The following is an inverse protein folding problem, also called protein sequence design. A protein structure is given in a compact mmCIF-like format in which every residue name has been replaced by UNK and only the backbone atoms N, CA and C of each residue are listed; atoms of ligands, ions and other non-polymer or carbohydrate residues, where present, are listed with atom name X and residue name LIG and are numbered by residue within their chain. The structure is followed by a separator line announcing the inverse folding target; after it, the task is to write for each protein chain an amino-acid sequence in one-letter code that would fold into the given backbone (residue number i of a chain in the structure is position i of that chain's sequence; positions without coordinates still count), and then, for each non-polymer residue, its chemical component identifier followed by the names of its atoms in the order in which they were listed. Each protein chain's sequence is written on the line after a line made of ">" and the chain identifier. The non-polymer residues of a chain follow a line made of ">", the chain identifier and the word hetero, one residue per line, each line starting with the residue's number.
data_IF_759325225639
#
_entry.id   IF_759325225639
#
_cell.length_a   1.000
_cell.length_b   1.000
_cell.length_c   1.000
_cell.angle_alpha   90.00
_cell.angle_beta   90.00
_cell.angle_gamma   90.00
#
_symmetry.space_group_name_H-M   'P 1'
#
loop_
_entity.id
_entity.type
_entity.pdbx_description
1 polymer ?
#
# COMPACT_ATOMS: atom_id res chain seq x y z
N UNK A 1 -14.91 -2.92 8.91
CA UNK A 1 -14.41 -3.18 7.45
C UNK A 1 -14.08 -1.52 7.19
N UNK A 2 -13.06 -1.16 6.41
CA UNK A 2 -12.68 0.52 6.01
C UNK A 2 -13.39 1.06 5.37
N UNK A 3 -14.03 0.27 3.88
CA UNK A 3 -14.84 0.85 2.83
C UNK A 3 -16.33 0.21 2.51
N UNK A 4 -17.12 0.98 2.38
CA UNK A 4 -18.44 0.99 2.09
C UNK A 4 -18.52 1.00 0.74
N UNK A 5 -19.58 0.36 0.11
CA UNK A 5 -20.24 0.58 -1.32
C UNK A 5 -21.55 0.73 -1.44
N UNK A 6 -21.79 2.30 -2.10
CA UNK A 6 -23.21 2.48 -2.14
C UNK A 6 -23.62 2.17 -2.92
N UNK A 7 -24.96 1.86 -3.18
CA UNK A 7 -26.21 1.80 -4.39
C UNK A 7 -26.36 2.57 -4.67
N UNK A 8 -26.55 2.66 -6.29
CA UNK A 8 -27.39 3.39 -7.07
C UNK A 8 -28.56 3.86 -7.24
N UNK A 9 -29.06 2.71 -6.45
CA UNK A 9 -30.30 2.86 -6.60
C UNK A 9 -31.38 3.00 -5.47
N UNK A 10 -30.99 2.40 -4.26
CA UNK A 10 -31.50 2.68 -2.93
C UNK A 10 -30.51 3.31 -2.01
N UNK A 11 -29.24 3.92 -2.07
CA UNK A 11 -28.68 4.55 -1.87
C UNK A 11 -28.03 3.81 -0.48
N UNK A 12 -28.08 2.46 -0.18
CA UNK A 12 -28.15 1.70 0.96
C UNK A 12 -26.19 1.49 1.24
N UNK A 13 -25.59 1.89 1.99
CA UNK A 13 -23.90 1.85 2.22
C UNK A 13 -23.69 0.73 2.50
N UNK A 14 -23.22 -0.50 2.17
CA UNK A 14 -23.20 -2.05 2.54
C UNK A 14 -21.39 -2.10 2.37
N UNK A 15 -21.38 -3.47 2.58
CA UNK A 15 -19.95 -4.29 2.35
C UNK A 15 -19.78 -3.93 0.66
N UNK A 16 -17.99 -3.60 0.62
CA UNK A 16 -18.20 -3.68 -0.83
C UNK A 16 -17.80 -4.82 -1.25
N UNK A 17 -17.68 -5.98 -0.75
CA UNK A 17 -17.54 -7.06 -1.46
C UNK A 17 -18.73 -7.54 -1.76
N UNK A 18 -20.16 -7.08 -0.88
CA UNK A 18 -21.10 -7.66 -1.24
C UNK A 18 -21.35 -7.44 -3.06
N UNK A 19 -22.29 -8.76 -3.56
CA UNK A 19 -22.31 -9.20 -4.96
C UNK A 19 -24.11 -8.18 -5.46
N UNK A 20 -24.28 -8.66 -4.61
CA UNK A 20 -26.39 -8.25 -4.73
C UNK A 20 -26.24 -7.54 -3.43
N UNK A 21 -27.31 -6.07 -4.22
CA UNK A 21 -27.97 -5.18 -3.05
C UNK A 21 -28.85 -6.03 -2.74
N UNK A 22 -29.68 -5.45 -1.34
CA UNK A 22 -31.22 -5.55 -0.80
C UNK A 22 -31.98 -5.38 -1.76
N UNK A 23 -31.97 -4.26 -3.01
CA UNK A 23 -32.71 -3.39 -3.69
C UNK A 23 -32.66 -4.57 -4.81
N UNK A 24 -31.94 -5.90 -4.70
CA UNK A 24 -31.93 -5.86 -6.21
C UNK A 24 -30.31 -5.85 -7.12
N UNK A 25 -30.01 -4.93 -6.76
CA UNK A 25 -28.85 -4.27 -7.97
C UNK A 25 -27.92 -5.13 -8.03
N UNK A 26 -27.41 -5.61 -8.87
CA UNK A 26 -26.36 -6.12 -8.79
C UNK A 26 -24.96 -5.40 -8.90
N UNK A 27 -24.28 -5.29 -7.64
CA UNK A 27 -23.22 -4.74 -7.49
C UNK A 27 -21.78 -4.61 -8.35
N UNK A 28 -21.90 -5.73 -8.80
CA UNK A 28 -20.64 -6.18 -9.79
C UNK A 28 -20.48 -5.34 -11.01
N UNK A 29 -22.06 -4.96 -11.42
CA UNK A 29 -22.09 -4.73 -12.84
C UNK A 29 -21.99 -3.10 -12.69
N UNK A 30 -22.57 -2.74 -11.73
CA UNK A 30 -22.54 -1.06 -11.09
C UNK A 30 -21.25 -0.54 -10.69
N UNK A 31 -20.51 -1.64 -9.95
CA UNK A 31 -19.12 -0.93 -9.80
C UNK A 31 -18.46 -1.09 -11.06
N UNK A 32 -18.58 -2.35 -12.08
CA UNK A 32 -17.85 -1.52 -13.24
C UNK A 32 -17.93 -0.66 -13.92
N UNK A 33 -19.24 -0.15 -13.76
CA UNK A 33 -19.81 0.63 -15.10
C UNK A 33 -19.37 2.37 -13.96
N UNK A 34 -19.08 2.23 -12.78
CA UNK A 34 -18.70 3.31 -12.56
C UNK A 34 -19.63 4.07 -11.33
N UNK A 35 -20.88 3.14 -11.12
CA UNK A 35 -21.71 3.93 -10.91
C UNK A 35 -22.09 3.75 -9.26
N UNK A 36 -21.12 3.02 -8.66
CA UNK A 36 -21.26 3.01 -7.14
C UNK A 36 -20.02 3.50 -6.22
N UNK A 37 -20.55 4.65 -5.52
CA UNK A 37 -19.87 5.28 -4.46
C UNK A 37 -19.27 4.81 -3.66
N UNK A 38 -17.98 5.08 -3.45
CA UNK A 38 -17.30 4.10 -2.25
C UNK A 38 -16.85 5.33 -1.13
N UNK A 39 -17.14 4.50 -0.01
CA UNK A 39 -16.92 5.69 1.09
C UNK A 39 -15.73 4.74 2.16
N UNK A 40 -14.83 5.84 2.67
CA UNK A 40 -14.45 4.91 3.75
C UNK A 40 -14.93 5.23 5.25
N UNK A 41 -14.70 4.40 6.50
CA UNK A 41 -15.44 4.47 7.28
C UNK A 41 -14.15 4.24 8.64
N UNK A 42 -13.42 5.07 9.32
CA UNK A 42 -12.56 4.62 10.01
C UNK A 42 -12.93 5.58 11.93
N UNK A 43 -12.21 5.22 12.69
CA UNK A 43 -12.44 5.95 13.67
C UNK A 43 -11.01 7.09 14.19
N UNK A 44 -11.78 8.13 14.85
CA UNK A 44 -10.67 9.01 15.20
C UNK A 44 -10.23 8.99 16.01
N UNK A 45 -8.97 9.69 16.77
CA UNK A 45 -8.60 9.22 18.20
C UNK A 45 -9.21 9.63 19.70
N UNK A 46 -10.69 10.14 19.28
CA UNK A 46 -11.51 9.83 20.50
C UNK A 46 -12.97 9.06 20.11
N UNK A 47 -12.64 7.88 19.53
CA UNK A 47 -13.57 7.07 19.29
C UNK A 47 -15.12 7.22 18.07
N UNK A 48 -15.03 8.32 18.47
CA UNK A 48 -15.93 9.04 17.02
C UNK A 48 -15.68 8.07 15.41
N UNK A 49 -16.40 7.68 15.44
CA UNK A 49 -16.77 6.90 13.65
C UNK A 49 -17.14 8.09 12.70
N UNK A 50 -16.27 8.62 11.69
CA UNK A 50 -16.33 9.21 10.56
C UNK A 50 -16.32 8.47 9.52
N UNK A 51 -17.01 9.26 8.70
CA UNK A 51 -17.57 8.20 6.83
C UNK A 51 -17.26 9.80 6.00
N UNK A 52 -16.29 9.29 4.97
CA UNK A 52 -15.67 10.19 4.18
C UNK A 52 -15.90 9.65 2.26
N UNK A 53 -16.48 10.04 2.04
CA UNK A 53 -16.75 9.82 0.06
C UNK A 53 -15.39 9.99 -0.46
N UNK A 54 -15.49 8.49 -1.09
CA UNK A 54 -13.39 8.57 -1.79
C UNK A 54 -13.81 8.57 -3.18
N UNK A 55 -14.86 7.90 -3.59
CA UNK A 55 -14.64 8.42 -5.39
C UNK A 55 -15.69 6.75 -5.98
N UNK A 56 -15.59 6.56 -6.83
CA UNK A 56 -16.39 5.68 -7.64
C UNK A 56 -15.79 4.26 -8.28
N UNK A 57 -14.61 4.37 -7.76
CA UNK A 57 -13.72 3.05 -7.90
C UNK A 57 -13.01 2.38 -6.52
N UNK A 58 -13.12 1.10 -6.52
CA UNK A 58 -12.51 0.60 -5.42
C UNK A 58 -11.02 0.32 -4.85
N UNK A 59 -10.29 0.54 -6.39
CA UNK A 59 -9.14 1.44 -6.45
C UNK A 59 -8.62 2.31 -5.82
N UNK A 60 -9.51 3.62 -6.43
CA UNK A 60 -9.24 4.74 -5.37
C UNK A 60 -9.63 4.63 -3.75
N UNK A 61 -10.50 4.02 -2.98
CA UNK A 61 -10.64 3.57 -2.19
C UNK A 61 -10.23 2.65 -1.18
N UNK A 62 -9.32 2.68 -0.68
CA UNK A 62 -7.87 2.01 -0.46
C UNK A 62 -7.57 2.75 1.12
N UNK A 63 -7.24 1.61 2.18
CA UNK A 63 -6.77 1.59 3.37
C UNK A 63 -5.11 1.44 3.42
N UNK A 64 -4.23 2.87 3.36
CA UNK A 64 -3.25 2.26 3.40
C UNK A 64 -2.23 2.29 4.89
N UNK A 65 -2.09 1.28 5.92
CA UNK A 65 -1.69 1.76 7.36
C UNK A 65 -0.23 2.30 6.81
N UNK A 66 0.08 3.08 7.62
CA UNK A 66 1.20 3.70 7.61
C UNK A 66 1.77 4.06 8.95
N UNK A 67 3.52 3.90 9.07
CA UNK A 67 4.51 3.33 10.03
C UNK A 67 3.75 5.04 10.96
N UNK A 68 4.82 4.88 12.32
CA UNK A 68 4.55 5.85 13.59
C UNK A 68 5.44 7.08 12.62
N UNK A 69 6.59 6.83 11.96
CA UNK A 69 7.36 7.57 11.78
C UNK A 69 7.02 8.38 10.42
N UNK A 70 5.75 8.22 9.49
CA UNK A 70 5.20 8.59 8.69
C UNK A 70 4.10 9.71 9.18
N UNK A 71 3.46 8.61 10.19
CA UNK A 71 2.77 9.59 11.10
C UNK A 71 3.16 10.59 11.58
N UNK A 72 4.10 11.18 12.22
CA UNK A 72 4.80 11.97 13.14
C UNK A 72 5.36 12.93 11.55
N UNK A 73 5.67 12.54 10.35
CA UNK A 73 6.14 13.14 9.43
C UNK A 73 4.26 14.45 9.17
N UNK A 74 3.48 13.66 8.64
CA UNK A 74 2.25 13.73 8.34
C UNK A 74 1.43 14.91 9.32
N UNK A 75 1.88 14.58 11.05
CA UNK A 75 0.93 14.97 11.44
C UNK A 75 1.65 17.06 11.92
N UNK A 76 3.31 16.89 11.73
CA UNK A 76 3.82 18.15 11.73
C UNK A 76 3.50 18.85 10.34
N UNK A 77 2.79 18.71 9.57
CA UNK A 77 2.61 19.37 8.05
C UNK A 77 1.08 20.43 8.46
N UNK A 78 1.22 21.65 8.42
CA UNK A 78 0.16 22.61 8.86
C UNK A 78 -0.85 22.19 7.80
N UNK A 79 -2.13 22.28 8.56
CA UNK A 79 -2.96 22.24 7.85
C UNK A 79 -3.64 23.33 7.43
N UNK A 80 -3.82 23.34 5.71
CA UNK A 80 -4.45 24.96 5.67
C UNK A 80 -5.91 24.51 5.94
N UNK A 81 -6.70 26.14 5.96
CA UNK A 81 -7.65 26.88 6.57
C UNK A 81 -8.68 26.30 5.48
N UNK A 82 -8.18 26.54 4.71
CA UNK A 82 -9.31 26.68 3.40
C UNK A 82 -9.04 25.56 2.09
N UNK A 83 -7.98 24.79 2.01
CA UNK A 83 -7.67 23.83 1.39
C UNK A 83 -8.04 22.52 1.81
N UNK A 84 -8.04 21.37 1.39
CA UNK A 84 -8.27 19.66 1.82
C UNK A 84 -6.82 19.11 1.51
N UNK A 85 -6.11 19.92 0.72
CA UNK A 85 -4.57 19.14 0.13
C UNK A 85 -3.53 19.08 1.01
N UNK A 86 -3.80 17.99 1.61
CA UNK A 86 -1.70 18.19 2.63
C UNK A 86 -0.58 18.26 2.29
N UNK A 87 -0.31 18.00 1.19
CA UNK A 87 1.43 18.43 0.24
C UNK A 87 0.79 20.32 -0.51
N UNK A 88 1.37 21.30 0.48
CA UNK A 88 0.51 22.66 -0.23
C UNK A 88 2.04 23.18 -0.79
N UNK A 89 2.43 24.35 -1.46
CA UNK A 89 4.14 24.93 -1.94
C UNK A 89 3.11 26.47 -1.96
N UNK A 90 3.43 26.97 -1.04
CA UNK A 90 3.17 28.82 -0.70
C UNK A 90 1.68 28.79 -1.37
N UNK A 91 0.95 27.92 -0.16
CA UNK A 91 -0.44 28.23 0.00
C UNK A 91 -1.37 27.32 -1.10
N UNK A 92 -0.73 26.74 -1.97
CA UNK A 92 -1.06 26.42 -3.39
C UNK A 92 -0.97 24.79 -3.29
N UNK A 93 -1.46 23.45 -4.07
CA UNK A 93 -1.48 22.10 -4.40
C UNK A 93 -0.17 22.16 -4.61
N UNK A 94 0.32 21.47 -4.34
CA UNK A 94 1.70 20.96 -5.54
C UNK A 94 1.42 20.07 -6.79
N UNK A 95 1.33 20.78 -7.76
CA UNK A 95 1.36 19.66 -9.24
C UNK A 95 2.38 18.64 -9.73
N UNK A 96 3.64 19.07 -9.68
CA UNK A 96 4.99 18.73 -9.43
C UNK A 96 5.85 18.41 -9.08
N UNK A 97 5.50 17.09 -8.15
CA UNK A 97 6.70 16.38 -7.22
C UNK A 97 7.93 16.37 -7.80
N UNK A 98 8.87 16.42 -8.70
CA UNK A 98 9.93 16.19 -9.11
C UNK A 98 11.07 17.24 -8.79
N UNK A 99 10.90 18.24 -8.60
CA UNK A 99 11.56 19.31 -8.48
C UNK A 99 11.67 19.59 -6.63
N UNK A 100 11.23 18.94 -6.07
CA UNK A 100 11.50 18.75 -4.85
C UNK A 100 12.18 17.37 -5.01
N UNK A 101 11.76 16.22 -5.51
CA UNK A 101 12.78 14.94 -5.62
C UNK A 101 14.32 15.24 -6.06
N UNK A 102 13.60 16.24 -7.55
CA UNK A 102 15.46 16.28 -8.07
C UNK A 102 16.26 16.94 -6.57
N UNK A 103 15.79 17.76 -6.35
CA UNK A 103 16.78 18.62 -5.11
C UNK A 103 16.91 16.90 -3.93
N UNK A 104 16.21 17.06 -3.47
CA UNK A 104 15.95 15.64 -2.71
C UNK A 104 17.33 14.80 -2.81
N UNK A 105 17.64 14.43 -4.15
CA UNK A 105 18.51 13.36 -5.16
C UNK A 105 19.94 14.09 -4.74
N UNK A 106 20.06 15.31 -5.26
CA UNK A 106 21.11 16.13 -5.62
C UNK A 106 21.75 16.20 -3.92
N UNK A 107 20.72 16.89 -3.11
CA UNK A 107 21.32 17.37 -1.71
C UNK A 107 21.75 15.57 -0.78
N UNK A 108 21.08 14.55 -1.77
CA UNK A 108 21.67 13.20 -0.73
C UNK A 108 22.58 12.44 -1.83
N UNK A 109 23.41 13.48 -2.80
CA UNK A 109 24.28 12.61 -3.79
C UNK A 109 23.88 11.62 -4.39
N UNK A 110 22.29 11.17 -4.91
CA UNK A 110 22.12 10.56 -6.35
C UNK A 110 21.63 10.77 -7.10
N UNK A 111 22.68 10.69 -8.17
CA UNK A 111 22.16 11.12 -9.70
C UNK A 111 20.29 10.96 -9.99
N UNK A 112 20.02 11.56 -10.69
CA UNK A 112 18.43 11.74 -10.97
C UNK A 112 18.14 11.95 -12.55
N UNK A 113 17.27 10.75 -12.63
CA UNK A 113 16.79 11.02 -14.74
C UNK A 113 16.64 9.54 -15.33
N UNK A 114 16.05 8.87 -15.52
CA UNK A 114 15.61 7.78 -16.89
C UNK A 114 16.98 7.69 -17.76
N UNK A 115 17.49 8.64 -18.16
CA UNK A 115 18.58 8.51 -18.79
C UNK A 115 20.18 8.35 -18.32
N UNK A 116 20.29 8.67 -16.98
CA UNK A 116 21.44 8.71 -16.13
C UNK A 116 21.80 7.14 -15.53
N UNK A 117 23.39 6.81 -15.97
CA UNK A 117 23.20 5.50 -15.35
C UNK A 117 22.97 5.44 -13.60
N UNK A 118 22.76 4.58 -13.03
CA UNK A 118 22.18 4.45 -11.80
C UNK A 118 21.02 5.62 -11.48
N UNK A 119 20.20 6.56 -12.33
CA UNK A 119 19.69 7.63 -12.30
C UNK A 119 18.48 6.91 -11.52
N UNK A 120 17.87 7.95 -10.42
CA UNK A 120 16.67 7.82 -9.64
C UNK A 120 15.61 8.35 -10.19
N UNK A 121 14.18 8.12 -10.25
CA UNK A 121 12.86 8.58 -10.33
C UNK A 121 12.25 8.30 -9.24
N UNK A 122 11.09 9.03 -9.68
CA UNK A 122 9.80 9.19 -8.61
C UNK A 122 9.45 7.37 -8.37
N UNK A 123 9.42 7.20 -9.32
CA UNK A 123 8.81 5.33 -9.72
C UNK A 123 9.39 4.58 -8.59
N UNK A 124 10.84 5.15 -9.02
CA UNK A 124 11.77 4.24 -8.00
C UNK A 124 11.78 3.91 -6.43
N UNK A 125 10.90 5.27 -5.76
CA UNK A 125 10.50 5.40 -4.51
C UNK A 125 9.59 3.87 -3.93
N UNK A 126 8.98 3.74 -4.86
CA UNK A 126 7.45 2.36 -4.79
C UNK A 126 8.58 1.42 -5.08
N UNK A 127 9.53 0.86 -6.16
CA UNK A 127 10.48 0.07 -6.40
C UNK A 127 11.31 -0.17 -4.57
N UNK A 128 11.83 1.12 -3.92
CA UNK A 128 12.36 0.51 -3.09
C UNK A 128 11.65 0.65 -2.24
N UNK A 129 10.57 0.66 -2.22
CA UNK A 129 9.20 0.06 -0.95
C UNK A 129 9.07 -1.46 -0.99
N UNK A 130 8.52 -1.68 -2.40
CA UNK A 130 8.51 -2.90 -2.53
C UNK A 130 10.04 -3.97 -2.26
N UNK A 131 10.63 -3.70 -3.01
CA UNK A 131 12.21 -4.64 -2.26
C UNK A 131 12.38 -4.24 -0.90
N UNK A 132 12.14 -3.45 -0.02
CA UNK A 132 12.07 -3.55 1.21
C UNK A 132 11.58 -4.39 1.81
N UNK A 133 9.69 -4.36 1.55
CA UNK A 133 9.31 -5.00 2.24
C UNK A 133 9.68 -6.66 1.97
N UNK A 134 10.12 -6.66 0.85
CA UNK A 134 10.13 -8.62 0.52
C UNK A 134 11.31 -9.08 1.22
N UNK A 135 12.14 -7.91 1.82
CA UNK A 135 13.57 -8.61 2.36
C UNK A 135 13.56 -8.41 3.60
N UNK A 136 12.35 -7.68 3.99
CA UNK A 136 11.93 -7.85 5.36
C UNK A 136 10.89 -8.91 5.67
N UNK A 137 11.13 -10.23 4.65
CA UNK A 137 10.11 -10.90 4.61
C UNK A 137 8.52 -11.13 5.15
N UNK A 138 8.17 -9.94 4.27
CA UNK A 138 6.47 -9.54 3.99
C UNK A 138 6.33 -10.70 2.91
N UNK A 139 4.63 -11.47 3.25
CA UNK A 139 4.36 -12.02 1.90
C UNK A 139 4.00 -11.17 0.77
N UNK A 140 4.79 -11.51 -0.36
CA UNK A 140 4.40 -11.09 -1.22
C UNK A 140 2.47 -10.69 -1.97
N UNK A 141 1.32 -11.04 -1.11
CA UNK A 141 0.19 -10.96 -1.22
C UNK A 141 -0.30 -10.18 -0.15
N UNK A 142 0.46 -9.68 0.44
CA UNK A 142 -0.02 -8.56 1.80
C UNK A 142 0.93 -7.31 0.84
N UNK A 143 2.22 -7.04 0.57
CA UNK A 143 2.76 -6.50 -0.06
C UNK A 143 2.18 -5.64 -1.11
N UNK A 144 1.05 -6.58 -2.05
CA UNK A 144 0.19 -6.54 -3.14
C UNK A 144 -0.94 -5.61 -2.84
N UNK A 145 -1.47 -5.89 -1.81
CA UNK A 145 -2.13 -5.95 -0.97
C UNK A 145 -2.76 -4.30 -0.20
N UNK A 146 -1.44 -3.86 -0.27
CA UNK A 146 -0.13 -2.67 0.37
C UNK A 146 -0.71 -1.49 -0.88
N UNK A 147 0.08 -1.88 -1.76
CA UNK A 147 0.94 -0.87 -2.94
C UNK A 147 -0.58 -1.12 -3.83
N UNK A 148 -1.22 -2.08 -3.59
CA UNK A 148 -2.77 -1.95 -4.66
C UNK A 148 -2.25 -2.62 -5.83
N UNK A 149 -1.64 -3.23 -6.33
CA UNK A 149 -0.90 -4.03 -7.22
C UNK A 149 -2.30 -4.86 -7.69
N UNK A 150 -2.98 -4.66 -8.78
CA UNK A 150 -4.02 -6.07 -9.70
C UNK A 150 -3.62 -6.98 -9.83
N UNK A 151 -2.28 -7.32 -10.46
CA UNK A 151 -1.64 -8.75 -11.01
C UNK A 151 -0.18 -8.82 -10.67
N UNK A 152 0.12 -10.07 -10.62
CA UNK A 152 1.13 -10.36 -9.77
C UNK A 152 2.41 -9.52 -10.96
N UNK A 153 2.23 -9.85 -12.17
CA UNK A 153 3.05 -9.13 -13.42
C UNK A 153 3.35 -7.50 -12.98
N UNK A 154 2.50 -7.12 -12.25
CA UNK A 154 2.69 -5.36 -11.45
C UNK A 154 3.57 -5.78 -10.32
N UNK A 155 3.65 -6.97 -9.47
CA UNK A 155 4.69 -6.69 -8.69
C UNK A 155 6.01 -7.08 -9.18
N UNK A 156 5.86 -7.89 -9.99
CA UNK A 156 7.49 -8.73 -10.24
C UNK A 156 7.91 -7.73 -11.37
N UNK A 157 7.55 -6.73 -11.36
CA UNK A 157 8.16 -5.28 -12.39
C UNK A 157 9.08 -4.79 -11.14
N UNK A 158 8.19 -4.86 -9.63
CA UNK A 158 9.26 -3.86 -9.37
C UNK A 158 9.68 -5.03 -8.19
N UNK A 159 10.03 -5.64 -8.13
CA UNK A 159 11.13 -6.66 -7.90
C UNK A 159 12.43 -6.63 -8.22
N UNK A 160 13.34 -6.67 -7.64
CA UNK A 160 14.99 -6.86 -7.90
C UNK A 160 15.46 -8.12 -6.80
N UNK A 161 15.79 -9.22 -7.43
CA UNK A 161 16.07 -10.01 -6.73
C UNK A 161 17.62 -10.09 -6.73
N UNK A 162 18.50 -9.73 -5.83
CA UNK A 162 20.34 -9.54 -5.90
C UNK A 162 21.01 -10.84 -5.65
N UNK A 163 21.81 -10.86 -5.51
CA UNK A 163 22.77 -12.04 -5.20
C UNK A 163 23.13 -12.52 -3.67
N UNK A 164 22.66 -11.19 -3.17
CA UNK A 164 22.51 -11.79 -1.54
C UNK A 164 21.37 -12.14 -1.15
N UNK A 165 20.06 -11.73 -1.87
CA UNK A 165 18.71 -12.53 -1.80
C UNK A 165 18.49 -14.37 -2.09
N UNK A 166 19.50 -14.48 -3.18
CA UNK A 166 19.72 -15.95 -3.07
C UNK A 166 20.44 -16.46 -2.46
N UNK A 167 21.67 -16.07 -1.79
CA UNK A 167 22.64 -16.72 -0.85
C UNK A 167 21.36 -16.86 0.21
N UNK A 168 20.78 -15.83 1.17
CA UNK A 168 19.85 -15.70 2.06
C UNK A 168 18.91 -16.75 2.37
N UNK A 169 18.33 -17.17 0.60
CA UNK A 169 17.06 -17.81 0.62
C UNK A 169 17.94 -19.54 1.00
N UNK A 170 18.94 -19.98 0.61
CA UNK A 170 19.66 -20.91 0.53
C UNK A 170 20.07 -21.36 2.16
N UNK A 171 20.29 -19.98 2.91
CA UNK A 171 20.68 -20.33 4.42
C UNK A 171 19.61 -20.30 5.13
N UNK A 172 18.07 -19.61 4.58
CA UNK A 172 17.04 -19.89 5.20
C UNK A 172 16.60 -21.75 5.20
N UNK A 173 17.09 -21.72 3.66
CA UNK A 173 15.94 -23.72 3.62
C UNK A 173 17.59 -24.45 4.48
N UNK A 174 18.66 -24.22 4.67
CA UNK A 174 19.89 -24.75 5.12
C UNK A 174 19.27 -24.80 6.60
N UNK A 175 18.79 -23.86 7.44
CA UNK A 175 18.41 -23.43 8.55
C UNK A 175 16.68 -24.48 9.07
N UNK A 176 15.84 -24.31 7.99
CA UNK A 176 15.23 -24.85 8.08
C UNK A 176 15.20 -26.54 8.31
N UNK A 177 16.05 -27.05 7.13
CA UNK A 177 16.64 -28.56 7.23
C UNK A 177 16.94 -28.83 8.16
N UNK A 178 17.89 -28.35 8.84
CA UNK A 178 18.51 -28.57 10.54
C UNK A 178 17.88 -29.00 11.52
N UNK A 179 16.74 -27.69 11.37
CA UNK A 179 15.32 -27.93 12.16
C UNK A 179 14.18 -29.18 12.38
N UNK A 180 14.75 -30.34 11.31
CA UNK A 180 13.52 -31.10 10.67
C UNK A 180 14.13 -32.15 10.59
N UNK A 181 15.66 -32.23 11.18
CA UNK A 181 16.35 -33.69 11.42
C UNK A 181 16.56 -33.28 13.04
N UNK A 182 15.94 -32.87 13.61
CA UNK A 182 15.32 -33.32 15.33
C UNK A 182 14.99 -34.65 15.66
N UNK A 183 15.54 -35.90 14.74
CA UNK A 183 14.96 -37.07 15.78
C UNK A 183 14.72 -37.27 17.01
N UNK A 184 13.77 -37.36 17.52
CA UNK A 184 12.96 -37.63 18.94
C UNK A 184 13.94 -38.32 19.36
N UNK A 185 14.88 -38.33 20.78
CA UNK A 185 15.25 -39.03 21.70
C UNK A 185 14.42 -40.50 22.06
N UNK A 186 14.32 -41.70 22.08
CA UNK A 186 13.59 -42.34 22.39
C UNK A 186 14.29 -42.30 24.19
N UNK A 187 13.32 -42.45 24.73
CA UNK A 187 13.55 -42.21 25.82
C UNK A 187 14.10 -43.52 26.08
N UNK A 188 15.31 -43.57 26.67
CA UNK A 188 15.65 -45.20 27.28
C UNK A 188 15.18 -45.49 28.59
N UNK A 189 14.11 -46.33 28.66
CA UNK A 189 13.25 -46.83 29.64
C UNK A 189 14.46 -47.69 30.55
N UNK A 190 14.56 -47.49 31.31
CA UNK A 190 15.32 -48.38 32.67
C UNK A 190 14.68 -49.11 33.08
#
# INVERSE_FOLDING_TARGET
>A
MAILAECPICHKKQNASNRLCLCGEDMVKAKKSKRVRFWINYRLPGGKQKREYVGLSIEEARTIPICSALYGVLEDIPRAIHDNHVFLYKGKPIRDIRAALTRGCRDAGISYGRGTKDGFVFHDTRHCFNTNMRKSGVPESVIMKITGHSTREMFLRYDTVDATDTRKAVDQMEGFLKSVDQVPLESKKG
#
